data_IF_367422519129
#
_entry.id   IF_367422519129
#
_cell.length_a   1.000
_cell.length_b   1.000
_cell.length_c   1.000
_cell.angle_alpha   90.00
_cell.angle_beta   90.00
_cell.angle_gamma   90.00
#
_symmetry.space_group_name_H-M   'P 1'
#
loop_
_entity.id
_entity.type
_entity.pdbx_description
1 polymer ?
#
# COMPACT_ATOMS: atom_id res chain seq x y z
N UNK A 1 76.97 4.75 19.18
CA UNK A 1 76.12 4.30 18.15
C UNK A 1 75.06 5.34 18.35
N UNK A 2 74.72 5.96 17.31
CA UNK A 2 73.78 6.98 16.75
C UNK A 2 72.50 7.24 17.30
N UNK A 3 72.40 8.65 17.95
CA UNK A 3 71.65 9.58 18.38
C UNK A 3 70.67 9.93 16.68
N UNK A 4 69.28 9.66 17.00
CA UNK A 4 68.56 10.31 15.63
C UNK A 4 68.00 11.83 16.73
N UNK A 5 68.41 12.67 16.37
CA UNK A 5 67.81 14.29 16.49
C UNK A 5 66.80 14.38 16.11
N UNK A 6 65.88 14.39 16.31
CA UNK A 6 64.47 15.13 15.70
C UNK A 6 64.43 16.30 15.26
N UNK A 7 64.66 17.10 14.90
CA UNK A 7 64.59 18.62 14.50
C UNK A 7 63.06 19.21 14.63
N UNK A 8 63.61 20.04 15.01
CA UNK A 8 62.27 21.32 15.81
C UNK A 8 61.97 22.02 14.84
N UNK A 9 61.45 22.40 13.38
CA UNK A 9 61.03 23.16 13.00
C UNK A 9 59.85 23.66 11.85
N UNK A 10 59.10 24.21 12.09
CA UNK A 10 58.24 25.20 11.43
C UNK A 10 57.27 24.38 10.30
N UNK A 11 55.52 24.30 11.17
CA UNK A 11 54.70 23.95 10.19
C UNK A 11 53.33 25.01 10.95
N UNK A 12 53.09 26.18 10.52
CA UNK A 12 52.26 27.01 10.67
C UNK A 12 51.43 26.60 9.70
N UNK A 13 50.30 25.44 10.68
CA UNK A 13 48.65 25.71 9.65
C UNK A 13 47.88 25.88 10.66
N UNK A 14 46.94 27.20 9.99
CA UNK A 14 45.93 27.91 10.49
C UNK A 14 44.85 26.15 10.88
N UNK A 15 45.11 26.95 12.08
CA UNK A 15 43.30 26.45 13.09
C UNK A 15 41.99 26.87 12.52
N UNK A 16 41.05 26.91 11.96
CA UNK A 16 39.65 27.24 11.26
C UNK A 16 38.86 26.42 12.06
N UNK A 17 38.42 26.41 13.52
CA UNK A 17 37.65 25.96 14.16
C UNK A 17 36.31 26.29 13.19
N UNK A 18 35.50 25.35 12.62
CA UNK A 18 34.13 25.30 12.11
C UNK A 18 33.38 24.62 13.02
N UNK A 19 33.02 25.60 13.80
CA UNK A 19 31.59 25.14 14.23
C UNK A 19 30.13 24.65 14.09
N UNK A 20 30.25 23.60 14.80
CA UNK A 20 29.19 22.34 14.08
C UNK A 20 27.56 23.12 14.18
N UNK A 21 26.79 22.75 13.06
CA UNK A 21 25.55 23.67 13.27
C UNK A 21 24.89 23.28 14.40
N UNK A 22 24.16 24.12 15.20
CA UNK A 22 23.31 23.72 16.30
C UNK A 22 21.93 23.36 15.51
N UNK A 23 21.25 22.19 15.67
CA UNK A 23 19.84 21.62 15.07
C UNK A 23 19.07 22.41 16.03
N UNK A 24 18.43 23.64 15.68
CA UNK A 24 16.92 24.15 16.37
C UNK A 24 15.48 22.89 15.94
N UNK A 25 15.52 22.51 17.36
CA UNK A 25 14.24 21.46 17.08
C UNK A 25 12.95 22.20 17.27
N UNK A 26 11.80 21.82 16.56
CA UNK A 26 10.82 22.92 17.03
C UNK A 26 10.27 22.75 18.68
N UNK A 27 9.81 23.91 19.08
CA UNK A 27 9.01 23.87 20.14
C UNK A 27 7.65 23.28 20.56
N UNK A 28 7.66 22.39 21.71
CA UNK A 28 7.19 21.71 21.69
C UNK A 28 5.64 21.79 22.11
N UNK A 29 4.38 22.05 21.80
CA UNK A 29 3.55 22.21 22.30
C UNK A 29 2.68 21.26 23.29
N UNK A 30 2.64 21.64 24.74
CA UNK A 30 1.83 20.83 25.63
C UNK A 30 0.47 20.38 25.43
N UNK A 31 0.09 19.86 25.19
CA UNK A 31 -1.46 19.01 24.76
C UNK A 31 -1.57 19.16 26.40
N UNK A 32 -3.10 20.16 27.04
CA UNK A 32 -3.52 20.04 28.05
C UNK A 32 -4.70 19.16 27.79
N UNK A 33 -4.97 17.95 28.42
CA UNK A 33 -6.24 17.45 28.07
C UNK A 33 -7.11 17.97 29.38
N UNK A 34 -7.87 18.75 29.20
CA UNK A 34 -9.24 18.77 29.89
C UNK A 34 -10.40 17.88 29.54
N UNK A 35 -10.36 16.65 30.86
CA UNK A 35 -11.19 15.93 30.91
C UNK A 35 -12.92 16.53 31.31
N UNK A 36 -13.59 16.52 30.27
CA UNK A 36 -14.60 16.57 30.86
C UNK A 36 -15.55 15.54 30.33
N UNK A 37 -16.29 15.08 30.92
CA UNK A 37 -17.12 13.91 31.55
C UNK A 37 -18.56 14.30 31.12
N UNK A 38 -19.39 13.83 29.64
CA UNK A 38 -20.24 14.24 29.36
C UNK A 38 -21.41 13.26 29.50
N UNK A 39 -22.23 13.17 30.79
CA UNK A 39 -23.21 12.55 31.07
C UNK A 39 -24.56 12.30 30.10
N UNK A 40 -25.20 11.38 29.26
CA UNK A 40 -25.96 11.27 28.44
C UNK A 40 -27.26 10.30 28.71
N UNK A 41 -27.96 10.52 29.36
CA UNK A 41 -29.43 10.19 30.16
C UNK A 41 -30.47 11.26 29.57
N UNK A 42 -30.96 10.99 28.52
CA UNK A 42 -32.78 11.85 28.43
C UNK A 42 -32.85 10.95 26.83
N UNK A 43 -33.91 10.31 27.61
CA UNK A 43 -35.17 9.88 26.51
C UNK A 43 -35.89 11.05 25.89
N UNK A 44 -36.46 10.70 24.66
CA UNK A 44 -37.27 11.16 24.17
C UNK A 44 -37.94 10.81 22.59
N UNK A 45 -39.01 9.99 22.55
CA UNK A 45 -39.88 9.45 21.52
C UNK A 45 -40.48 10.57 20.41
N UNK A 46 -40.41 10.05 18.99
CA UNK A 46 -41.67 10.32 18.22
C UNK A 46 -41.22 10.03 16.93
N UNK A 47 -41.99 8.60 16.49
CA UNK A 47 -42.64 8.23 15.19
C UNK A 47 -43.07 8.79 14.23
N UNK A 48 -42.83 8.16 13.14
CA UNK A 48 -43.36 7.92 12.15
C UNK A 48 -43.20 6.30 11.23
N UNK A 49 -43.84 6.04 11.01
CA UNK A 49 -44.07 4.85 10.00
C UNK A 49 -44.19 4.85 8.43
N UNK A 50 -43.46 3.87 7.55
CA UNK A 50 -43.53 2.88 7.04
C UNK A 50 -43.08 1.96 5.87
N UNK A 51 -43.40 0.44 6.27
CA UNK A 51 -43.36 -0.63 5.05
C UNK A 51 -42.53 -1.02 4.14
N UNK A 52 -41.27 -1.70 4.68
CA UNK A 52 -41.79 -3.08 4.39
C UNK A 52 -41.55 -3.88 3.04
N UNK A 53 -40.13 -4.62 2.55
CA UNK A 53 -40.36 -6.08 2.40
C UNK A 53 -38.63 -6.31 2.35
N UNK A 54 -38.62 -7.66 2.44
CA UNK A 54 -37.11 -8.35 2.86
C UNK A 54 -36.34 -8.77 1.68
N UNK A 55 -35.29 -10.07 2.10
CA UNK A 55 -34.47 -10.62 1.40
C UNK A 55 -32.92 -9.90 1.50
N UNK A 56 -31.90 -11.05 2.35
CA UNK A 56 -31.74 -12.20 1.88
C UNK A 56 -30.74 -12.09 3.27
N UNK A 57 -31.03 -13.46 4.22
CA UNK A 57 -30.06 -13.52 4.93
C UNK A 57 -29.50 -14.88 4.09
N UNK A 58 -27.44 -14.49 4.33
CA UNK A 58 -26.27 -15.22 3.62
C UNK A 58 -26.49 -17.05 4.24
N UNK A 59 -27.53 -17.75 3.56
CA UNK A 59 -27.31 -19.33 4.05
C UNK A 59 -26.02 -19.95 4.53
N UNK A 60 -26.18 -19.90 5.86
CA UNK A 60 -24.63 -20.79 6.56
C UNK A 60 -24.75 -22.36 6.43
N UNK A 61 -25.81 -22.70 5.34
CA UNK A 61 -25.89 -24.21 5.40
C UNK A 61 -25.04 -24.28 4.20
N UNK A 62 -23.60 -25.25 4.51
CA UNK A 62 -23.11 -26.05 3.60
C UNK A 62 -21.48 -26.48 4.16
N UNK A 63 -21.02 -25.91 5.16
CA UNK A 63 -19.79 -26.37 5.55
C UNK A 63 -19.78 -27.71 6.45
N UNK A 64 -20.29 -28.58 6.05
CA UNK A 64 -20.21 -30.15 6.80
C UNK A 64 -18.84 -30.75 6.65
N UNK A 65 -17.76 -29.98 6.55
CA UNK A 65 -16.24 -30.30 6.30
C UNK A 65 -16.04 -31.34 5.43
N UNK A 66 -16.77 -31.57 3.97
CA UNK A 66 -16.67 -32.66 2.97
C UNK A 66 -17.40 -34.01 3.48
N UNK A 67 -18.12 -34.33 4.65
CA UNK A 67 -19.05 -35.18 5.06
C UNK A 67 -20.37 -35.12 3.93
N UNK A 68 -20.94 -35.62 3.00
CA UNK A 68 -22.01 -35.33 2.70
C UNK A 68 -23.46 -35.72 3.26
N UNK A 69 -24.14 -35.18 3.45
CA UNK A 69 -25.34 -35.28 4.43
C UNK A 69 -26.32 -36.41 3.88
N UNK A 70 -27.12 -37.25 5.08
CA UNK A 70 -27.34 -38.32 5.04
C UNK A 70 -28.84 -38.94 3.95
N UNK A 71 -28.67 -38.84 2.86
CA UNK A 71 -29.60 -39.50 1.84
C UNK A 71 -29.30 -39.09 0.58
N UNK A 72 -28.31 -38.46 0.11
CA UNK A 72 -27.92 -38.03 -1.19
C UNK A 72 -26.40 -38.95 -2.11
N UNK A 73 -26.82 -39.64 -3.23
CA UNK A 73 -25.89 -40.13 -4.03
C UNK A 73 -25.11 -39.26 -5.13
N UNK A 74 -23.86 -39.74 -4.71
CA UNK A 74 -22.46 -38.78 -5.15
C UNK A 74 -22.73 -39.02 -6.71
N UNK A 75 -23.54 -39.37 -7.56
CA UNK A 75 -23.94 -39.48 -8.88
C UNK A 75 -24.54 -38.03 -9.45
N UNK A 76 -25.17 -37.54 -8.71
CA UNK A 76 -25.78 -36.53 -9.01
C UNK A 76 -24.65 -34.53 -9.47
N UNK A 77 -23.80 -34.80 -8.35
CA UNK A 77 -22.96 -33.97 -8.75
C UNK A 77 -22.01 -33.95 -9.72
N UNK A 78 -21.95 -34.99 -10.81
CA UNK A 78 -20.90 -34.99 -11.63
C UNK A 78 -21.24 -34.04 -12.75
N UNK A 79 -22.29 -33.85 -12.87
CA UNK A 79 -23.34 -33.52 -14.45
C UNK A 79 -23.62 -32.04 -14.24
N UNK A 80 -22.99 -31.40 -13.81
CA UNK A 80 -23.25 -30.00 -13.46
C UNK A 80 -22.37 -29.01 -14.08
N UNK A 81 -21.36 -29.49 -15.19
CA UNK A 81 -20.12 -28.68 -15.43
C UNK A 81 -20.54 -28.78 -17.27
N UNK A 82 -21.52 -28.07 -17.60
CA UNK A 82 -21.52 -27.16 -18.74
C UNK A 82 -22.26 -26.05 -19.20
N UNK A 83 -21.67 -24.92 -19.09
CA UNK A 83 -22.64 -23.82 -19.51
C UNK A 83 -21.74 -22.83 -19.67
N UNK A 84 -21.34 -21.83 -21.11
CA UNK A 84 -20.64 -21.87 -21.55
C UNK A 84 -20.94 -19.75 -21.07
N UNK A 85 -19.81 -19.03 -20.88
CA UNK A 85 -19.34 -17.90 -20.57
C UNK A 85 -19.73 -16.87 -21.36
N UNK A 86 -20.99 -15.57 -21.37
CA UNK A 86 -21.54 -14.66 -21.94
C UNK A 86 -20.45 -14.02 -21.96
N UNK A 87 -20.14 -12.79 -22.96
CA UNK A 87 -18.93 -11.88 -23.92
C UNK A 87 -20.40 -10.90 -23.77
N UNK A 88 -19.72 -9.59 -23.20
CA UNK A 88 -20.04 -8.47 -23.66
C UNK A 88 -20.11 -7.99 -24.77
N UNK A 89 -21.34 -7.78 -25.16
CA UNK A 89 -21.62 -7.09 -26.54
C UNK A 89 -21.85 -5.41 -26.32
N UNK A 90 -20.45 -5.00 -27.16
CA UNK A 90 -20.28 -3.28 -26.97
C UNK A 90 -21.05 -3.08 -28.42
N UNK A 91 -22.74 -2.81 -27.87
CA UNK A 91 -23.59 -2.08 -28.01
C UNK A 91 -23.03 -0.66 -28.28
N UNK A 92 -23.13 0.37 -29.42
CA UNK A 92 -22.29 1.68 -29.18
C UNK A 92 -21.53 2.71 -30.31
N UNK A 93 -21.14 2.12 -30.82
CA UNK A 93 -20.37 2.70 -32.43
C UNK A 93 -21.48 3.87 -32.71
N UNK A 94 -20.96 5.11 -32.17
CA UNK A 94 -21.60 6.37 -32.73
C UNK A 94 -20.32 6.97 -33.26
N UNK A 95 -21.55 6.53 -35.16
CA UNK A 95 -20.75 7.85 -36.37
C UNK A 95 -20.50 8.60 -36.10
N UNK A 96 -19.30 8.85 -36.49
CA UNK A 96 -18.34 10.28 -36.46
C UNK A 96 -18.49 10.74 -37.79
N UNK A 97 -19.78 11.70 -38.36
CA UNK A 97 -19.66 12.05 -39.58
C UNK A 97 -20.39 13.41 -38.75
N UNK A 98 -19.72 14.98 -39.02
CA UNK A 98 -20.31 16.23 -39.07
C UNK A 98 -21.56 16.61 -40.33
N UNK A 99 -22.67 16.00 -40.62
CA UNK A 99 -23.40 16.69 -41.41
C UNK A 99 -23.33 18.45 -41.29
N UNK A 100 -23.25 19.23 -41.71
CA UNK A 100 -23.06 20.79 -41.80
C UNK A 100 -22.17 21.22 -40.84
N UNK A 101 -21.31 21.84 -41.26
CA UNK A 101 -20.13 22.97 -41.20
C UNK A 101 -21.36 24.39 -41.87
N UNK A 102 -22.17 25.01 -40.17
CA UNK A 102 -22.25 26.45 -40.86
C UNK A 102 -21.39 26.97 -39.84
N UNK A 103 -20.99 27.76 -40.61
CA UNK A 103 -20.37 28.86 -40.33
C UNK A 103 -21.12 29.95 -39.42
N UNK A 104 -21.36 29.48 -37.91
CA UNK A 104 -21.66 30.29 -36.92
C UNK A 104 -20.61 31.62 -36.58
N UNK A 105 -20.39 32.50 -36.97
CA UNK A 105 -19.44 33.97 -36.55
C UNK A 105 -20.57 34.66 -35.83
N UNK A 106 -20.17 33.99 -34.77
CA UNK A 106 -20.18 35.06 -33.56
C UNK A 106 -19.29 35.07 -32.65
N UNK A 107 -18.59 36.29 -32.32
CA UNK A 107 -17.42 36.78 -31.94
C UNK A 107 -18.19 35.91 -30.31
N UNK A 108 -17.28 34.91 -29.91
CA UNK A 108 -17.53 34.69 -28.31
C UNK A 108 -16.95 35.50 -27.83
N UNK A 109 -17.70 36.63 -26.47
CA UNK A 109 -16.59 37.24 -25.80
C UNK A 109 -16.75 36.20 -24.48
N UNK A 110 -15.71 35.12 -24.55
CA UNK A 110 -15.13 34.79 -23.66
C UNK A 110 -14.20 35.72 -22.67
N UNK A 111 -14.00 36.92 -21.61
CA UNK A 111 -13.21 37.75 -20.93
C UNK A 111 -12.31 36.48 -20.44
N UNK A 112 -11.55 36.27 -20.91
CA UNK A 112 -9.65 35.63 -20.13
C UNK A 112 -9.01 37.08 -20.45
N UNK A 113 -8.99 37.55 -19.23
CA UNK A 113 -8.09 38.57 -18.65
C UNK A 113 -6.52 38.37 -19.39
N UNK A 114 -6.16 39.04 -20.51
CA UNK A 114 -5.14 39.26 -21.09
C UNK A 114 -4.21 39.97 -20.78
N UNK A 115 -3.56 39.63 -20.00
CA UNK A 115 -2.32 40.62 -19.36
C UNK A 115 -1.53 41.12 -20.98
N UNK A 116 -2.23 42.15 -21.54
CA UNK A 116 -1.73 42.75 -22.65
C UNK A 116 -0.07 43.83 -22.04
N UNK A 117 0.99 43.12 -22.25
CA UNK A 117 2.27 43.68 -22.67
C UNK A 117 1.78 44.40 -23.13
N UNK A 118 1.63 46.41 -22.62
CA UNK A 118 1.91 47.53 -23.84
C UNK A 118 2.63 47.52 -24.38
N UNK A 119 3.01 47.65 -25.68
CA UNK A 119 4.01 47.80 -26.57
C UNK A 119 4.30 49.17 -26.34
N UNK A 120 5.50 48.93 -25.43
CA UNK A 120 6.52 50.31 -25.31
C UNK A 120 7.44 50.49 -26.76
N UNK A 121 8.26 51.56 -27.18
CA UNK A 121 9.03 52.37 -28.26
C UNK A 121 10.10 51.13 -28.26
N UNK A 122 10.44 50.52 -27.03
CA UNK A 122 11.17 49.48 -27.04
C UNK A 122 10.80 47.96 -27.56
N UNK A 123 9.42 48.04 -28.41
CA UNK A 123 9.18 46.75 -28.87
C UNK A 123 8.45 46.98 -29.91
N UNK A 124 8.96 47.87 -30.75
CA UNK A 124 8.49 48.13 -32.04
C UNK A 124 8.97 47.26 -33.20
N UNK A 125 8.01 47.10 -33.89
CA UNK A 125 8.22 45.87 -35.08
C UNK A 125 9.15 45.96 -35.98
N UNK A 126 9.94 44.31 -36.08
CA UNK A 126 11.10 44.40 -36.54
C UNK A 126 12.37 43.87 -36.37
N UNK A 127 12.39 43.93 -35.26
CA UNK A 127 14.02 43.12 -34.05
C UNK A 127 13.21 42.21 -33.68
N UNK A 128 12.67 41.61 -33.98
CA UNK A 128 12.15 40.19 -33.29
C UNK A 128 13.67 39.45 -33.39
N UNK A 129 14.17 39.22 -31.55
CA UNK A 129 15.19 38.27 -31.84
C UNK A 129 15.19 37.34 -32.00
N UNK A 130 15.44 36.50 -33.31
CA UNK A 130 14.85 35.34 -33.74
C UNK A 130 15.94 34.63 -32.56
N UNK A 131 16.76 34.53 -32.22
CA UNK A 131 17.50 33.82 -31.34
C UNK A 131 16.94 33.19 -29.99
N UNK A 132 16.10 34.96 -29.68
CA UNK A 132 15.22 34.66 -27.93
C UNK A 132 13.83 33.91 -28.56
N UNK A 133 13.19 34.13 -29.25
CA UNK A 133 12.13 33.50 -29.49
C UNK A 133 12.38 32.00 -29.96
N UNK A 134 13.57 31.28 -30.63
CA UNK A 134 13.72 29.77 -30.66
C UNK A 134 14.49 29.47 -29.09
N UNK A 135 14.58 30.50 -28.76
CA UNK A 135 15.23 29.56 -27.34
C UNK A 135 13.81 29.15 -26.35
N UNK A 136 12.35 29.61 -26.64
CA UNK A 136 11.37 29.41 -26.08
C UNK A 136 10.61 28.10 -26.91
N UNK A 137 11.17 27.92 -27.89
CA UNK A 137 10.29 27.04 -28.97
C UNK A 137 11.10 25.86 -28.26
N UNK A 138 9.73 24.68 -28.52
CA UNK A 138 9.86 23.42 -28.20
C UNK A 138 11.06 22.80 -28.93
N UNK A 139 10.96 22.90 -30.29
CA UNK A 139 11.73 22.31 -31.08
C UNK A 139 13.68 22.84 -31.35
N UNK A 140 14.23 22.41 -30.51
CA UNK A 140 15.25 22.27 -30.08
C UNK A 140 16.08 21.38 -30.99
N UNK A 141 17.67 21.84 -32.02
CA UNK A 141 18.19 20.76 -32.42
C UNK A 141 18.68 19.53 -31.12
N UNK A 142 18.81 19.54 -30.07
CA UNK A 142 19.46 19.12 -28.94
C UNK A 142 18.14 18.19 -28.17
N UNK A 143 16.46 18.34 -28.58
CA UNK A 143 15.69 17.75 -28.34
C UNK A 143 16.09 16.57 -28.55
N UNK A 144 16.70 15.61 -29.32
CA UNK A 144 16.77 14.18 -29.28
C UNK A 144 17.79 13.19 -28.37
N UNK A 145 18.19 14.56 -27.92
CA UNK A 145 19.35 14.30 -26.58
C UNK A 145 18.33 13.91 -25.09
N UNK A 146 17.09 14.44 -25.13
CA UNK A 146 16.26 14.60 -23.58
C UNK A 146 15.47 13.16 -24.01
N UNK A 147 16.33 12.56 -22.55
CA UNK A 147 15.61 10.88 -22.29
C UNK A 147 14.06 10.69 -22.44
N UNK A 148 13.58 12.13 -22.32
CA UNK A 148 11.80 11.79 -22.30
C UNK A 148 10.79 12.39 -23.18
N UNK A 149 11.43 12.39 -24.67
CA UNK A 149 11.07 12.87 -25.54
C UNK A 149 9.42 12.30 -25.72
N UNK A 150 9.22 10.88 -25.45
CA UNK A 150 7.57 10.68 -25.52
C UNK A 150 6.60 11.86 -24.42
N UNK A 151 7.26 12.49 -23.25
CA UNK A 151 6.31 13.07 -22.42
C UNK A 151 6.29 14.38 -23.05
N UNK A 152 6.46 15.00 -23.86
CA UNK A 152 6.65 16.11 -25.03
C UNK A 152 5.51 16.07 -25.47
N UNK A 153 5.15 14.51 -26.11
CA UNK A 153 4.02 14.51 -27.46
C UNK A 153 2.78 14.15 -26.42
N UNK A 154 2.82 14.12 -25.37
CA UNK A 154 1.55 13.77 -24.80
C UNK A 154 0.20 14.70 -23.92
N UNK A 155 -0.62 14.64 -24.01
CA UNK A 155 -1.56 15.33 -23.58
C UNK A 155 -1.37 15.42 -22.32
N UNK A 156 -1.99 16.92 -21.56
CA UNK A 156 -1.54 17.30 -20.25
C UNK A 156 -2.11 16.29 -19.03
N UNK A 157 -3.20 15.65 -19.53
CA UNK A 157 -4.34 14.57 -18.94
C UNK A 157 -3.24 13.62 -18.67
N UNK A 158 -2.99 12.89 -19.78
CA UNK A 158 -1.68 11.61 -19.89
C UNK A 158 -0.57 12.18 -19.04
N UNK A 159 -0.19 12.99 -18.64
CA UNK A 159 1.21 13.54 -18.11
C UNK A 159 0.87 13.73 -16.45
N UNK A 160 -0.12 14.09 -16.23
CA UNK A 160 -0.96 13.96 -14.90
C UNK A 160 -1.04 12.78 -14.50
N UNK A 161 -1.71 12.23 -15.33
CA UNK A 161 -2.27 10.25 -14.93
C UNK A 161 -0.72 9.60 -14.41
N UNK A 162 -0.19 9.64 -15.50
CA UNK A 162 1.54 9.11 -15.27
C UNK A 162 3.07 9.84 -14.46
N UNK A 163 2.74 10.91 -13.73
CA UNK A 163 2.96 11.87 -12.56
C UNK A 163 2.46 11.34 -11.44
N UNK A 164 1.00 11.18 -11.77
CA UNK A 164 0.62 10.15 -10.00
C UNK A 164 0.40 9.10 -10.22
N UNK A 165 1.30 8.15 -11.12
CA UNK A 165 1.27 6.41 -11.09
C UNK A 165 2.84 6.99 -10.55
N UNK A 166 3.95 7.44 -11.14
CA UNK A 166 5.10 7.79 -10.37
C UNK A 166 5.24 7.71 -8.86
N UNK A 167 3.95 9.13 -8.61
CA UNK A 167 3.79 9.45 -7.03
C UNK A 167 3.15 8.09 -6.23
N UNK A 168 2.41 7.23 -6.77
CA UNK A 168 2.12 6.04 -6.06
C UNK A 168 2.73 5.21 -5.65
N UNK A 169 3.98 5.11 -6.41
CA UNK A 169 5.27 3.63 -6.84
C UNK A 169 5.87 4.07 -5.42
N UNK A 170 6.21 5.25 -5.05
CA UNK A 170 6.77 5.83 -3.56
C UNK A 170 6.19 6.41 -2.69
N UNK A 171 6.39 6.24 -0.95
CA UNK A 171 5.42 7.26 -0.13
C UNK A 171 5.96 8.73 -0.31
N UNK A 172 6.66 9.07 -0.79
CA UNK A 172 7.39 10.55 -1.17
C UNK A 172 8.71 10.60 -0.38
N UNK A 173 8.88 12.44 -0.85
CA UNK A 173 10.61 12.78 -0.42
C UNK A 173 10.04 12.86 1.03
N UNK A 174 9.80 12.85 1.53
CA UNK A 174 8.99 12.96 3.20
C UNK A 174 9.76 11.82 4.01
N UNK A 175 9.73 10.68 2.94
CA UNK A 175 9.58 9.40 4.08
C UNK A 175 10.58 8.40 3.03
N UNK A 176 11.92 9.50 2.84
CA UNK A 176 12.85 8.79 1.91
C UNK A 176 12.90 7.88 0.70
N UNK A 177 11.55 8.46 -0.12
CA UNK A 177 10.89 8.05 -1.72
C UNK A 177 11.21 6.20 -1.12
N UNK A 178 10.78 5.46 -0.08
CA UNK A 178 9.88 4.31 0.58
C UNK A 178 8.97 3.77 -0.65
N UNK A 179 9.92 2.66 -1.59
CA UNK A 179 9.19 1.79 -3.01
C UNK A 179 7.90 1.17 -2.17
N UNK A 180 6.89 1.10 -2.71
CA UNK A 180 5.95 0.14 -2.67
C UNK A 180 6.41 -1.20 -3.11
N UNK A 181 6.94 -2.27 -3.18
CA UNK A 181 7.32 -3.55 -3.48
C UNK A 181 5.91 -4.07 -4.32
N UNK A 182 6.22 -5.27 -5.29
CA UNK A 182 4.94 -5.77 -5.58
C UNK A 182 4.83 -7.10 -4.64
N UNK A 183 3.24 -7.07 -4.52
CA UNK A 183 3.02 -8.12 -3.66
C UNK A 183 3.11 -9.73 -4.07
N UNK A 184 4.47 -10.14 -3.94
CA UNK A 184 4.95 -11.73 -4.36
C UNK A 184 3.98 -12.59 -3.23
N UNK A 185 3.79 -14.14 -3.43
CA UNK A 185 3.12 -14.66 -2.89
C UNK A 185 4.22 -14.64 -1.56
N UNK A 186 5.20 -15.12 -0.94
CA UNK A 186 6.38 -15.03 -0.16
C UNK A 186 6.86 -13.81 0.25
N UNK A 187 6.51 -12.95 0.24
CA UNK A 187 6.49 -11.38 0.77
C UNK A 187 4.91 -11.06 1.74
N UNK A 188 4.24 -11.74 0.98
CA UNK A 188 2.39 -11.86 1.50
C UNK A 188 2.75 -12.64 2.53
N UNK A 189 3.29 -13.64 2.62
CA UNK A 189 3.23 -15.03 3.85
C UNK A 189 4.47 -14.02 5.17
N UNK A 190 5.50 -13.09 4.65
CA UNK A 190 6.17 -12.87 5.86
C UNK A 190 5.51 -11.51 6.38
N UNK A 191 4.83 -10.78 5.30
CA UNK A 191 4.25 -9.57 6.00
C UNK A 191 2.70 -10.35 6.94
N UNK A 192 2.37 -11.07 6.56
CA UNK A 192 0.99 -11.80 7.50
C UNK A 192 1.96 -13.06 8.68
N UNK A 193 2.70 -13.33 8.64
CA UNK A 193 3.87 -13.42 9.96
C UNK A 193 4.16 -12.33 10.79
N UNK A 194 4.38 -11.74 10.30
CA UNK A 194 4.59 -10.16 11.24
C UNK A 194 3.54 -9.76 11.98
N UNK A 195 2.13 -9.92 10.90
CA UNK A 195 1.18 -9.47 11.43
C UNK A 195 0.20 -10.20 12.76
N UNK A 196 0.83 -11.85 12.31
CA UNK A 196 0.50 -12.94 13.36
C UNK A 196 1.55 -12.78 14.65
N UNK A 197 2.38 -12.13 14.65
CA UNK A 197 3.34 -12.22 15.50
C UNK A 197 3.06 -12.98 16.90
N UNK A 198 1.62 -12.16 17.69
CA UNK A 198 0.92 -12.44 18.89
C UNK A 198 1.06 -13.57 19.00
N UNK A 199 0.78 -14.68 17.88
CA UNK A 199 0.08 -15.99 17.97
C UNK A 199 1.82 -17.25 18.05
N UNK A 200 2.89 -16.49 17.27
CA UNK A 200 3.82 -17.17 17.40
C UNK A 200 4.70 -18.04 18.03
N UNK A 201 4.64 -17.03 19.34
CA UNK A 201 5.45 -17.46 20.87
C UNK A 201 4.19 -17.32 21.76
N UNK A 202 4.14 -18.22 22.93
CA UNK A 202 3.37 -18.20 23.57
C UNK A 202 3.86 -17.54 24.99
N UNK A 203 5.21 -17.02 25.04
CA UNK A 203 6.35 -16.39 25.80
C UNK A 203 6.17 -14.81 25.62
N UNK A 204 5.84 -14.37 24.09
CA UNK A 204 6.28 -13.02 24.23
C UNK A 204 5.15 -12.67 23.61
N UNK A 205 4.87 -11.58 24.72
CA UNK A 205 3.24 -10.86 24.57
C UNK A 205 3.50 -9.17 23.30
N UNK A 206 3.58 -9.04 22.38
CA UNK A 206 3.42 -7.97 21.79
C UNK A 206 2.07 -7.17 21.76
N UNK A 207 2.56 -5.51 21.60
CA UNK A 207 0.93 -4.81 21.47
C UNK A 207 0.33 -5.10 20.25
N UNK A 208 -1.21 -5.32 20.93
CA UNK A 208 -2.04 -5.96 19.46
C UNK A 208 -2.44 -4.89 18.94
N UNK A 209 -1.61 -5.59 17.53
CA UNK A 209 -2.32 -4.28 16.41
C UNK A 209 -3.64 -4.56 15.89
N UNK A 210 -4.66 -3.55 15.32
CA UNK A 210 -6.05 -3.91 15.65
C UNK A 210 -6.23 -4.57 14.25
N UNK A 211 -6.31 -5.80 14.03
CA UNK A 211 -6.03 -7.23 13.14
C UNK A 211 -6.90 -6.90 12.18
N UNK A 212 -7.71 -5.51 12.17
CA UNK A 212 -7.94 -5.04 10.62
C UNK A 212 -7.26 -4.09 9.67
N UNK A 213 -5.83 -4.18 9.81
CA UNK A 213 -4.79 -3.18 9.02
C UNK A 213 -5.04 -4.04 8.05
N UNK A 214 -5.01 -3.44 6.71
CA UNK A 214 -4.77 -3.70 5.65
C UNK A 214 -3.04 -3.86 5.61
N UNK A 215 -2.52 -4.95 5.03
CA UNK A 215 -0.80 -5.18 4.75
C UNK A 215 -0.28 -3.91 4.45
N UNK A 216 0.88 -2.97 4.64
CA UNK A 216 1.35 -2.02 4.60
C UNK A 216 2.01 -2.11 3.19
N UNK A 217 1.52 -0.67 2.20
CA UNK A 217 1.17 -0.68 0.48
C UNK A 217 2.74 -0.27 0.21
N UNK A 218 3.65 0.56 1.71
CA UNK A 218 4.81 1.12 1.68
C UNK A 218 5.82 0.04 2.47
N UNK A 219 6.62 -0.91 1.89
CA UNK A 219 7.85 -1.04 2.76
C UNK A 219 9.12 -1.78 2.18
N UNK A 220 10.37 -1.87 2.82
CA UNK A 220 11.23 -2.18 3.07
C UNK A 220 11.72 -3.51 3.59
N UNK A 221 12.17 -4.75 3.35
CA UNK A 221 13.07 -5.93 3.79
C UNK A 221 14.19 -5.78 3.93
N UNK A 222 14.73 -5.68 4.63
CA UNK A 222 16.74 -5.26 5.13
C UNK A 222 16.49 -6.83 6.26
N UNK A 223 17.87 -6.87 5.95
CA UNK A 223 18.82 -7.97 6.80
C UNK A 223 19.68 -7.22 7.94
N UNK A 224 19.51 -7.55 9.09
CA UNK A 224 20.33 -6.88 9.99
C UNK A 224 21.85 -7.48 9.99
N UNK A 225 22.79 -5.89 9.68
CA UNK A 225 23.86 -6.19 9.85
C UNK A 225 24.41 -6.64 11.50
N UNK A 226 25.12 -7.30 11.31
CA UNK A 226 26.10 -7.90 12.73
C UNK A 226 26.93 -6.58 13.40
N UNK A 227 26.53 -6.49 14.97
CA UNK A 227 27.93 -5.20 15.15
C UNK A 227 29.26 -5.96 15.03
N UNK A 228 30.48 -5.58 15.00
CA UNK A 228 31.67 -5.97 15.00
C UNK A 228 32.07 -6.22 16.69
N UNK A 229 31.41 -5.84 17.34
CA UNK A 229 31.91 -5.88 19.20
C UNK A 229 30.79 -7.10 19.52
N UNK A 230 30.18 -7.88 19.19
CA UNK A 230 28.81 -9.07 19.46
C UNK A 230 29.18 -10.29 18.45
N UNK A 231 30.41 -10.99 18.54
CA UNK A 231 30.62 -11.71 18.00
C UNK A 231 30.26 -13.25 18.38
N UNK A 232 29.90 -13.20 20.00
CA UNK A 232 29.37 -14.18 20.12
C UNK A 232 27.73 -14.68 20.05
N UNK A 233 26.83 -13.71 20.19
CA UNK A 233 25.36 -13.83 20.63
C UNK A 233 24.68 -13.31 19.50
N UNK A 234 25.41 -12.41 18.99
CA UNK A 234 24.47 -11.84 17.59
C UNK A 234 24.75 -12.39 16.59
N UNK A 235 25.84 -12.80 15.89
CA UNK A 235 25.84 -13.14 14.82
C UNK A 235 26.00 -14.57 14.33
N UNK A 236 25.64 -15.44 14.64
CA UNK A 236 25.02 -16.73 14.78
C UNK A 236 25.66 -17.58 13.83
N UNK A 237 25.12 -18.82 13.27
CA UNK A 237 26.11 -19.65 12.28
C UNK A 237 25.50 -19.35 11.03
N UNK A 238 26.62 -18.78 9.88
CA UNK A 238 26.03 -18.75 8.46
C UNK A 238 25.03 -19.62 8.11
N UNK A 239 24.75 -21.02 8.25
CA UNK A 239 24.26 -22.08 8.10
C UNK A 239 22.68 -21.78 8.51
N UNK A 240 22.69 -20.67 9.91
CA UNK A 240 21.22 -20.54 10.54
C UNK A 240 20.69 -19.13 9.48
N UNK A 241 21.02 -18.29 8.96
CA UNK A 241 21.18 -17.30 8.41
C UNK A 241 20.29 -17.85 7.00
N UNK A 242 18.89 -17.79 6.60
CA UNK A 242 18.01 -17.65 6.18
C UNK A 242 17.97 -17.07 5.29
N UNK A 243 17.41 -16.69 4.07
CA UNK A 243 16.89 -15.48 2.97
C UNK A 243 15.43 -15.00 3.47
N UNK A 244 14.49 -16.04 3.66
CA UNK A 244 13.74 -15.19 4.34
C UNK A 244 13.16 -15.37 5.74
N UNK A 245 11.86 -14.86 6.31
CA UNK A 245 11.34 -14.86 8.14
C UNK A 245 10.95 -16.43 8.09
N UNK A 246 10.07 -17.00 6.92
CA UNK A 246 9.57 -17.82 7.47
C UNK A 246 10.13 -18.93 6.89
N UNK A 247 11.29 -19.23 6.02
CA UNK A 247 12.09 -20.23 6.16
C UNK A 247 13.11 -20.24 7.48
N UNK A 248 13.50 -19.00 8.15
CA UNK A 248 14.31 -19.02 9.59
C UNK A 248 13.24 -19.93 10.56
N UNK A 249 11.83 -19.72 10.62
CA UNK A 249 11.07 -20.18 11.27
C UNK A 249 10.81 -21.40 11.16
N UNK A 250 10.67 -21.85 9.78
CA UNK A 250 10.72 -23.52 9.61
C UNK A 250 11.66 -24.14 9.69
N UNK A 251 13.02 -23.74 10.00
CA UNK A 251 14.03 -24.75 10.15
C UNK A 251 14.00 -24.68 12.13
N UNK A 252 13.79 -23.85 13.01
CA UNK A 252 13.40 -24.02 14.04
C UNK A 252 12.39 -25.16 14.81
N UNK A 253 13.28 -26.06 15.23
CA UNK A 253 12.71 -27.53 15.31
C UNK A 253 11.69 -27.50 16.66
N UNK A 254 11.85 -26.61 17.70
CA UNK A 254 10.91 -25.99 18.94
C UNK A 254 9.73 -25.50 18.52
N UNK A 255 9.79 -24.64 17.58
CA UNK A 255 8.50 -23.73 17.25
C UNK A 255 7.90 -24.85 16.44
N UNK A 256 8.27 -26.06 15.25
CA UNK A 256 7.74 -26.45 14.50
C UNK A 256 6.84 -27.48 15.46
N UNK A 257 7.51 -28.29 16.43
CA UNK A 257 7.23 -29.13 17.62
C UNK A 257 5.49 -28.48 18.46
N UNK A 258 6.15 -27.37 18.92
CA UNK A 258 4.51 -26.50 19.37
C UNK A 258 3.49 -26.13 18.40
N UNK A 259 3.76 -25.65 17.39
CA UNK A 259 2.96 -25.70 16.37
C UNK A 259 2.09 -26.93 15.61
N UNK A 260 2.45 -28.55 15.69
CA UNK A 260 1.96 -29.25 15.42
C UNK A 260 1.42 -29.58 16.10
N UNK A 261 1.31 -29.67 17.70
CA UNK A 261 0.71 -29.94 18.96
C UNK A 261 -0.59 -29.39 19.32
N UNK A 262 -0.50 -27.78 18.84
CA UNK A 262 -1.62 -27.14 18.99
C UNK A 262 -2.20 -26.72 17.82
N UNK A 263 -1.65 -27.22 16.39
CA UNK A 263 -2.71 -27.90 15.32
C UNK A 263 -3.59 -28.39 15.35
N UNK A 264 -3.25 -30.08 16.10
CA UNK A 264 -3.94 -30.91 16.36
C UNK A 264 -4.85 -30.60 17.38
N UNK A 265 -4.50 -29.95 18.55
CA UNK A 265 -5.44 -29.35 19.11
C UNK A 265 -6.27 -29.18 19.18
N UNK A 266 -6.57 -27.58 18.03
CA UNK A 266 -6.71 -27.34 17.55
C UNK A 266 -8.15 -27.84 16.53
N UNK A 267 -7.69 -28.89 15.82
CA UNK A 267 -8.37 -30.08 14.74
C UNK A 267 -9.47 -30.28 15.36
N UNK A 268 -8.50 -31.47 16.59
CA UNK A 268 -9.83 -31.82 17.95
C UNK A 268 -11.04 -31.16 18.37
N UNK A 269 -11.04 -29.82 18.56
CA UNK A 269 -11.08 -28.82 19.28
C UNK A 269 -12.62 -28.64 17.91
N UNK A 270 -11.96 -28.40 16.74
CA UNK A 270 -13.10 -28.01 15.99
C UNK A 270 -14.00 -29.27 15.31
N UNK A 271 -13.48 -30.61 15.12
CA UNK A 271 -14.40 -32.07 15.20
C UNK A 271 -15.25 -31.72 16.54
N UNK A 272 -14.74 -31.81 17.66
CA UNK A 272 -15.87 -32.10 18.67
C UNK A 272 -17.20 -31.39 18.78
N UNK A 273 -16.87 -29.09 18.26
CA UNK A 273 -17.43 -28.18 18.00
C UNK A 273 -18.27 -28.82 16.71
N UNK A 274 -17.84 -29.32 15.89
CA UNK A 274 -18.74 -29.69 14.07
C UNK A 274 -20.02 -31.11 15.09
N UNK A 275 -19.26 -32.03 15.94
CA UNK A 275 -20.12 -33.13 16.13
C UNK A 275 -21.18 -32.52 16.81
N UNK A 276 -20.82 -31.61 18.19
CA UNK A 276 -22.26 -31.44 19.05
C UNK A 276 -23.03 -30.12 18.30
N UNK A 277 -22.56 -29.12 17.50
CA UNK A 277 -23.28 -28.85 16.30
C UNK A 277 -24.59 -29.65 15.03
N UNK A 278 -24.08 -31.38 14.92
CA UNK A 278 -24.96 -31.89 14.26
C UNK A 278 -25.44 -32.37 15.37
N UNK A 279 -25.40 -32.96 16.16
CA UNK A 279 -26.10 -33.67 17.59
C UNK A 279 -27.68 -32.79 17.64
N UNK A 280 -26.81 -31.10 18.06
CA UNK A 280 -27.97 -30.46 18.18
C UNK A 280 -29.00 -30.60 16.89
N UNK A 281 -28.48 -30.33 15.89
CA UNK A 281 -29.32 -29.89 14.32
C UNK A 281 -30.36 -31.18 14.81
N UNK A 282 -30.16 -32.68 14.74
CA UNK A 282 -30.70 -33.67 14.71
C UNK A 282 -32.17 -34.13 15.70
N UNK A 283 -31.55 -33.19 17.37
CA UNK A 283 -32.27 -33.46 18.25
C UNK A 283 -33.67 -32.56 17.81
N UNK A 284 -33.32 -31.31 17.10
CA UNK A 284 -34.26 -30.21 16.63
C UNK A 284 -35.33 -30.92 15.75
N UNK A 285 -34.56 -31.78 14.54
CA UNK A 285 -35.37 -32.28 13.57
C UNK A 285 -36.34 -33.56 13.96
N UNK A 286 -36.07 -34.06 14.79
CA UNK A 286 -36.65 -35.35 16.35
C UNK A 286 -37.58 -34.24 17.13
N UNK A 287 -37.51 -33.23 17.33
CA UNK A 287 -38.45 -32.89 17.90
C UNK A 287 -39.72 -32.24 17.17
N UNK A 288 -39.74 -31.82 15.58
CA UNK A 288 -40.16 -31.53 14.73
C UNK A 288 -41.07 -32.39 14.12
N UNK A 289 -40.97 -33.99 13.89
CA UNK A 289 -42.17 -34.67 14.15
C UNK A 289 -42.97 -35.11 15.33
#
# INVERSE_FOLDING_TARGET
>A
MDFFVVDTVGGASVSTSKSNPTIKLPGRKSITFESTTRNQNAATSASTASTAKPEEEESDDDDFGGLPPPGQSIAEALNDNDEPVAVPRNSGRRSLVPSSFVEDARPSTSRTGSKNRRLTAANELNKTDVAKELRSSILTPAIEKRENLARFTMSNETLQHLNRLERQKTKGKNWFNLPAPEMTPELKNQMELIQMRTVLDPKKYYQRAEKKRKLPKYFQIGTVLESPLEHYNERGVKKQKSQSLVDELLADAEFQKFNKRKYAEALELRKKKAYHKAVMKMKKLKKKK
#
